data_IF_407507389328
#
_entry.id   IF_407507389328
#
_cell.length_a   1.000
_cell.length_b   1.000
_cell.length_c   1.000
_cell.angle_alpha   90.00
_cell.angle_beta   90.00
_cell.angle_gamma   90.00
#
_symmetry.space_group_name_H-M   'P 1'
#
loop_
_entity.id
_entity.type
_entity.pdbx_description
1 polymer ?
#
# COMPACT_ATOMS: atom_id res chain seq x y z
N UNK A 1 65.41 18.52 36.86
CA UNK A 1 65.73 18.15 38.78
C UNK A 1 64.57 18.16 39.38
N UNK A 2 64.75 17.17 40.64
CA UNK A 2 63.50 16.41 41.36
C UNK A 2 62.69 15.55 40.89
N UNK A 3 62.10 14.35 41.06
CA UNK A 3 62.46 13.43 42.15
C UNK A 3 61.18 13.49 43.01
N UNK A 4 60.66 12.31 41.58
CA UNK A 4 60.69 10.91 43.02
C UNK A 4 59.40 11.12 44.08
N UNK A 5 58.03 10.08 43.80
CA UNK A 5 57.82 9.43 45.12
C UNK A 5 56.53 8.43 44.62
N UNK A 6 57.12 7.00 44.60
CA UNK A 6 56.64 5.76 45.34
C UNK A 6 55.48 5.89 46.14
N UNK A 7 54.52 5.39 46.51
CA UNK A 7 53.72 4.36 47.08
C UNK A 7 53.28 3.55 46.88
N UNK A 8 53.45 2.51 47.30
CA UNK A 8 52.99 1.02 46.94
C UNK A 8 52.33 1.18 48.13
N UNK A 9 50.91 0.78 48.41
CA UNK A 9 49.95 0.05 48.97
C UNK A 9 49.22 -1.28 48.82
N UNK A 10 49.47 -2.44 49.58
CA UNK A 10 49.59 -3.48 49.38
C UNK A 10 48.27 -3.69 51.01
N UNK A 11 46.81 -4.15 50.26
CA UNK A 11 46.47 -5.18 51.07
C UNK A 11 45.05 -5.84 50.54
N UNK A 12 44.87 -7.26 50.86
CA UNK A 12 44.05 -8.08 51.59
C UNK A 12 43.07 -8.39 50.19
N UNK A 13 42.75 -10.18 50.04
CA UNK A 13 42.12 -10.41 49.35
C UNK A 13 41.16 -11.19 50.88
N UNK A 14 39.59 -10.32 50.55
CA UNK A 14 38.68 -11.11 51.55
C UNK A 14 37.83 -11.72 50.33
N UNK A 15 37.74 -13.34 50.45
CA UNK A 15 36.97 -14.58 49.99
C UNK A 15 35.81 -14.27 50.54
N UNK A 16 34.59 -13.56 49.70
CA UNK A 16 33.34 -14.02 50.26
C UNK A 16 32.35 -15.29 49.49
N UNK A 17 32.82 -16.05 50.21
CA UNK A 17 31.71 -17.14 49.64
C UNK A 17 29.98 -16.60 49.86
N UNK A 18 29.52 -15.93 48.32
CA UNK A 18 27.99 -15.83 48.22
C UNK A 18 27.45 -17.53 48.10
N UNK A 19 26.27 -18.13 48.58
CA UNK A 19 25.03 -18.92 47.98
C UNK A 19 24.47 -18.55 46.78
N UNK A 20 24.78 -19.54 46.32
CA UNK A 20 23.59 -19.46 44.73
C UNK A 20 22.41 -19.39 45.91
N UNK A 21 21.60 -18.56 45.72
CA UNK A 21 19.99 -18.50 45.46
C UNK A 21 19.22 -18.53 44.44
N UNK A 22 18.64 -19.49 43.77
CA UNK A 22 17.56 -19.73 42.41
C UNK A 22 16.61 -18.66 43.03
N UNK A 23 17.23 -17.37 41.72
CA UNK A 23 16.23 -16.29 41.73
C UNK A 23 14.90 -16.86 40.31
N UNK A 24 13.94 -17.13 41.05
CA UNK A 24 12.68 -17.42 40.06
C UNK A 24 13.10 -16.33 38.57
N UNK A 25 13.28 -16.53 37.65
CA UNK A 25 13.00 -15.88 36.30
C UNK A 25 11.61 -15.72 36.18
N UNK A 26 11.31 -14.47 37.21
CA UNK A 26 9.98 -14.34 36.50
C UNK A 26 9.79 -13.58 34.84
N UNK A 27 8.86 -14.05 34.40
CA UNK A 27 9.22 -13.91 33.08
C UNK A 27 8.70 -12.50 32.74
N UNK A 28 9.59 -11.53 32.26
CA UNK A 28 9.90 -10.11 32.08
C UNK A 28 8.63 -10.15 31.17
N UNK A 29 6.87 -9.59 31.24
CA UNK A 29 6.23 -9.37 30.54
C UNK A 29 7.01 -8.30 29.77
N UNK A 30 7.00 -8.17 28.69
CA UNK A 30 7.37 -7.87 27.20
C UNK A 30 5.95 -6.80 27.17
N UNK A 31 6.19 -5.42 27.91
CA UNK A 31 5.33 -4.88 27.58
C UNK A 31 5.34 -4.52 25.87
N UNK A 32 4.44 -5.04 25.24
CA UNK A 32 4.32 -5.00 23.82
C UNK A 32 3.95 -3.87 23.37
N UNK A 33 4.56 -2.08 23.46
CA UNK A 33 4.24 -0.88 23.24
C UNK A 33 4.85 -0.96 21.36
N UNK A 34 4.70 -1.84 20.90
CA UNK A 34 5.26 -2.25 19.27
C UNK A 34 3.96 -1.76 18.77
N UNK A 35 4.42 -0.50 17.72
CA UNK A 35 3.42 -0.05 16.48
C UNK A 35 3.99 -0.76 15.71
N UNK A 36 2.55 -0.68 14.33
CA UNK A 36 3.24 -1.39 13.17
C UNK A 36 3.91 -1.30 12.68
N UNK A 37 4.58 -0.03 12.37
CA UNK A 37 5.87 0.55 11.52
C UNK A 37 7.11 0.01 12.53
N UNK A 38 7.02 0.40 13.79
CA UNK A 38 8.21 -0.08 14.55
C UNK A 38 8.57 -1.43 14.24
N UNK A 39 7.64 -2.60 14.14
CA UNK A 39 7.25 -4.10 14.35
C UNK A 39 8.23 -4.65 13.28
N UNK A 40 7.90 -3.79 11.66
CA UNK A 40 8.55 -4.73 10.64
C UNK A 40 9.87 -3.55 10.20
N UNK A 41 9.78 -2.46 11.40
CA UNK A 41 11.49 -1.41 10.72
C UNK A 41 12.55 -2.53 10.77
N UNK A 42 12.40 -1.49 9.50
CA UNK A 42 14.06 -2.38 8.35
C UNK A 42 13.89 -3.54 7.81
N UNK A 43 12.52 -4.02 7.53
CA UNK A 43 11.58 -4.75 6.41
C UNK A 43 11.43 -4.49 4.90
N UNK A 44 9.95 -3.40 5.34
CA UNK A 44 9.58 -2.61 4.28
C UNK A 44 8.94 -2.17 5.01
N UNK A 45 8.95 -0.04 3.71
CA UNK A 45 7.50 0.59 4.68
C UNK A 45 5.86 -0.28 4.81
N UNK A 46 5.61 -0.09 6.11
CA UNK A 46 3.95 0.09 6.79
C UNK A 46 3.29 1.28 6.22
N UNK A 47 2.24 1.08 5.81
CA UNK A 47 1.73 2.37 4.92
C UNK A 47 0.09 2.06 5.57
N UNK A 48 -1.09 3.48 5.25
CA UNK A 48 -1.68 3.35 4.94
C UNK A 48 -2.47 3.94 4.00
N UNK A 49 -3.32 3.99 2.81
CA UNK A 49 -3.99 5.13 2.59
C UNK A 49 -5.20 5.75 3.39
N UNK A 50 -5.22 7.23 2.93
CA UNK A 50 -5.69 8.05 3.86
C UNK A 50 -6.63 8.71 3.04
N UNK A 51 -8.15 8.94 3.53
CA UNK A 51 -9.17 9.77 2.58
C UNK A 51 -9.03 11.28 2.98
N UNK A 52 -9.82 12.07 2.50
CA UNK A 52 -9.61 13.84 2.23
C UNK A 52 -10.09 14.24 3.80
N UNK A 53 -10.89 13.40 4.83
CA UNK A 53 -11.05 14.03 5.87
C UNK A 53 -9.53 13.66 7.18
N UNK A 54 -9.48 12.32 6.51
CA UNK A 54 -8.25 12.60 7.41
C UNK A 54 -6.82 13.44 7.06
N UNK A 55 -6.87 13.39 5.25
CA UNK A 55 -5.95 14.10 5.21
C UNK A 55 -6.26 16.33 5.64
N UNK A 56 -7.10 16.29 5.46
CA UNK A 56 -7.27 17.96 6.46
C UNK A 56 -7.60 18.25 7.77
N UNK A 57 -7.20 16.94 8.57
CA UNK A 57 -7.42 16.85 9.66
C UNK A 57 -8.58 16.90 10.38
N UNK A 58 -9.95 16.88 9.78
CA UNK A 58 -11.07 16.27 10.14
C UNK A 58 -11.41 15.23 11.28
N UNK A 59 -11.03 14.44 10.61
CA UNK A 59 -10.85 13.33 10.90
C UNK A 59 -9.61 12.94 12.32
N UNK A 60 -9.59 13.34 13.63
CA UNK A 60 -8.02 13.33 14.61
C UNK A 60 -7.67 12.40 14.49
N UNK A 61 -8.93 11.47 14.89
CA UNK A 61 -8.30 9.70 15.66
C UNK A 61 -7.83 9.09 14.50
N UNK A 62 -8.07 8.77 13.25
CA UNK A 62 -7.48 8.51 11.76
C UNK A 62 -6.31 9.25 12.00
N UNK A 63 -5.87 10.14 12.03
CA UNK A 63 -4.78 11.28 11.63
C UNK A 63 -3.61 10.56 12.42
N UNK A 64 -3.98 10.27 14.61
CA UNK A 64 -3.30 9.81 15.59
C UNK A 64 -2.91 8.29 15.09
N UNK A 65 -3.87 7.65 14.30
CA UNK A 65 -3.37 6.23 14.04
C UNK A 65 -2.17 6.23 13.14
N UNK A 66 -2.61 7.25 11.82
CA UNK A 66 -1.87 7.33 11.03
C UNK A 66 -0.34 7.94 11.58
N UNK A 67 -0.03 8.45 12.23
CA UNK A 67 1.46 8.44 12.92
C UNK A 67 1.69 7.98 13.66
N UNK A 68 1.33 7.24 14.78
CA UNK A 68 1.19 6.47 15.32
C UNK A 68 2.09 4.95 14.76
N UNK A 69 1.14 4.58 14.22
CA UNK A 69 0.95 2.86 13.22
C UNK A 69 1.42 2.66 12.01
N UNK A 70 2.24 4.07 10.99
CA UNK A 70 2.62 3.82 9.62
C UNK A 70 3.66 4.63 9.75
N UNK A 71 4.56 4.45 8.78
CA UNK A 71 5.42 4.86 8.46
C UNK A 71 5.97 5.45 6.86
N UNK A 72 4.67 5.17 5.83
CA UNK A 72 4.03 5.56 4.75
C UNK A 72 2.86 5.82 4.37
N UNK A 73 2.41 6.51 3.68
CA UNK A 73 0.77 7.11 3.08
C UNK A 73 0.77 7.52 1.51
N UNK A 74 -0.79 6.85 1.21
CA UNK A 74 -1.04 6.46 0.07
C UNK A 74 -2.47 7.91 -0.42
N UNK A 75 -2.66 9.17 -0.75
CA UNK A 75 -3.90 9.65 -0.95
C UNK A 75 -4.67 8.63 -1.92
N UNK A 76 -5.72 8.40 -0.96
CA UNK A 76 -7.01 7.56 -1.79
C UNK A 76 -7.10 8.46 -2.80
N UNK A 77 -7.65 9.06 -2.60
CA UNK A 77 -8.45 10.12 -4.29
C UNK A 77 -7.86 11.44 -4.85
N UNK A 78 -6.93 12.17 -3.62
CA UNK A 78 -6.52 13.58 -3.68
C UNK A 78 -5.19 13.57 -4.81
N UNK A 79 -4.92 13.06 -5.82
CA UNK A 79 -4.37 12.63 -6.32
C UNK A 79 -4.17 12.19 -7.49
N UNK A 80 -5.77 11.48 -8.02
CA UNK A 80 -6.43 11.32 -8.61
C UNK A 80 -6.62 12.42 -9.72
N UNK A 81 -6.79 11.92 -11.08
CA UNK A 81 -6.82 13.35 -12.74
C UNK A 81 -8.58 14.07 -11.71
N UNK A 82 -8.95 13.44 -11.80
CA UNK A 82 -10.56 13.82 -11.52
C UNK A 82 -10.65 14.98 -10.51
N UNK A 83 -9.99 14.62 -9.61
CA UNK A 83 -9.59 15.16 -8.37
C UNK A 83 -8.48 16.57 -8.18
N UNK A 84 -7.13 16.56 -9.11
CA UNK A 84 -6.13 16.88 -9.13
C UNK A 84 -6.38 18.16 -10.44
N UNK A 85 -6.93 17.36 -11.48
CA UNK A 85 -6.85 18.06 -12.33
C UNK A 85 -8.46 18.12 -13.16
N UNK A 86 -9.37 19.01 -12.84
CA UNK A 86 -10.82 18.29 -13.16
C UNK A 86 -11.62 18.95 -14.13
N UNK A 87 -10.68 20.19 -14.66
CA UNK A 87 -11.11 20.74 -16.10
C UNK A 87 -9.39 20.94 -16.92
N UNK A 88 -9.66 20.88 -18.04
CA UNK A 88 -8.96 21.21 -18.93
C UNK A 88 -7.47 22.31 -18.42
N UNK A 89 -6.42 22.37 -17.77
CA UNK A 89 -5.15 23.32 -17.42
C UNK A 89 -6.11 24.01 -16.24
N UNK A 90 -6.53 23.60 -15.32
CA UNK A 90 -7.00 23.73 -14.17
C UNK A 90 -6.60 22.90 -13.15
N UNK A 91 -5.88 23.30 -12.05
CA UNK A 91 -5.47 22.57 -11.22
C UNK A 91 -5.97 22.93 -9.60
N UNK A 92 -6.35 21.38 -8.96
CA UNK A 92 -6.87 21.91 -7.75
C UNK A 92 -5.66 21.42 -6.42
N UNK A 93 -4.79 21.71 -5.47
CA UNK A 93 -3.49 21.27 -5.12
C UNK A 93 -4.19 21.13 -3.65
N UNK A 94 -5.16 22.06 -3.57
CA UNK A 94 -5.38 22.16 -1.60
C UNK A 94 -5.12 21.34 -0.78
N UNK A 95 -5.56 19.99 -1.33
CA UNK A 95 -6.26 18.05 -0.62
C UNK A 95 -4.76 17.66 -1.03
N UNK A 96 -3.96 17.68 -2.24
CA UNK A 96 -2.64 16.83 -2.12
C UNK A 96 -1.55 18.09 -1.61
N UNK A 97 -1.31 19.12 -1.62
CA UNK A 97 -0.63 19.49 -0.72
C UNK A 97 -0.58 19.33 1.02
N UNK A 98 -1.87 19.45 1.59
CA UNK A 98 -1.77 19.60 2.44
C UNK A 98 -1.73 17.74 3.29
N UNK A 99 -1.98 16.83 2.18
CA UNK A 99 -1.31 15.40 1.98
C UNK A 99 0.38 15.25 2.16
N UNK A 100 1.14 15.84 0.86
CA UNK A 100 2.42 16.14 1.22
C UNK A 100 2.93 16.56 2.32
N UNK A 101 2.24 17.31 2.85
CA UNK A 101 2.85 18.35 3.85
C UNK A 101 2.59 17.69 5.58
N UNK A 102 1.50 16.34 5.34
CA UNK A 102 1.40 15.54 6.63
C UNK A 102 2.33 14.64 6.32
N UNK A 103 2.71 14.13 4.94
CA UNK A 103 3.76 12.73 5.37
C UNK A 103 5.30 13.75 5.44
N UNK A 104 5.66 14.49 5.16
CA UNK A 104 7.02 15.38 5.54
C UNK A 104 6.85 15.96 6.86
N UNK A 105 6.10 16.61 7.33
CA UNK A 105 5.46 16.93 9.05
C UNK A 105 6.00 15.33 10.25
N UNK A 106 5.57 14.08 9.28
CA UNK A 106 5.72 12.85 10.00
C UNK A 106 7.02 12.00 10.11
N UNK A 107 7.81 12.59 9.01
CA UNK A 107 9.56 11.68 8.38
C UNK A 107 8.40 10.45 7.06
N UNK A 108 7.50 10.67 7.00
CA UNK A 108 6.32 9.43 6.21
C UNK A 108 7.29 9.02 4.69
N UNK A 109 7.14 8.05 4.26
CA UNK A 109 7.77 7.49 2.93
C UNK A 109 6.20 7.97 1.95
N UNK A 110 6.04 8.98 1.15
CA UNK A 110 4.70 9.55 0.76
C UNK A 110 4.67 8.65 -0.95
N UNK A 111 3.72 8.31 -0.95
CA UNK A 111 3.30 8.06 -2.14
C UNK A 111 2.61 8.69 -2.94
N UNK A 112 2.61 9.18 -4.50
CA UNK A 112 1.76 9.66 -5.55
C UNK A 112 0.77 8.55 -6.28
N UNK A 113 -0.60 8.68 -5.93
CA UNK A 113 -1.28 7.73 -6.51
C UNK A 113 -2.72 8.75 -7.03
N UNK A 114 -2.95 8.64 -8.41
CA UNK A 114 -2.10 7.63 -9.72
C UNK A 114 -2.36 8.89 -10.73
N UNK A 115 -0.82 8.45 -11.80
CA UNK A 115 -0.56 9.49 -12.45
C UNK A 115 -1.40 9.47 -13.93
N UNK A 116 -1.71 8.08 -14.00
CA UNK A 116 -2.62 7.67 -15.09
C UNK A 116 -3.43 6.77 -14.76
N UNK A 117 -4.38 7.01 -14.63
CA UNK A 117 -5.37 5.70 -14.84
C UNK A 117 -6.87 5.76 -15.74
N UNK A 118 -7.03 5.13 -16.23
CA UNK A 118 -8.74 5.02 -16.68
C UNK A 118 -10.05 5.29 -16.00
N UNK A 119 -10.02 5.01 -15.13
CA UNK A 119 -10.60 5.47 -14.33
C UNK A 119 -10.37 6.81 -13.05
N UNK A 120 -12.01 7.59 -12.64
CA UNK A 120 -11.60 8.47 -12.22
C UNK A 120 -10.80 9.51 -12.83
N UNK A 121 -11.21 9.60 -13.95
CA UNK A 121 -10.19 10.21 -15.05
C UNK A 121 -11.44 11.32 -14.94
N UNK A 122 -10.78 12.61 -15.46
CA UNK A 122 -11.63 14.22 -15.84
C UNK A 122 -12.62 14.18 -16.93
N UNK A 123 -13.92 14.42 -16.86
CA UNK A 123 -14.70 14.44 -17.88
C UNK A 123 -14.19 14.71 -19.10
N UNK A 124 -13.38 16.20 -19.28
CA UNK A 124 -13.27 16.56 -20.35
C UNK A 124 -12.01 15.36 -21.27
N UNK A 125 -11.11 14.42 -20.40
CA UNK A 125 -10.09 13.50 -20.82
C UNK A 125 -11.24 12.07 -21.60
N UNK A 126 -11.94 11.91 -20.83
CA UNK A 126 -12.90 10.95 -21.70
C UNK A 126 -13.16 11.10 -23.41
N UNK A 127 -13.61 12.34 -23.40
CA UNK A 127 -14.40 12.53 -24.55
C UNK A 127 -13.39 12.90 -25.98
N UNK A 128 -12.32 13.04 -25.85
CA UNK A 128 -10.98 13.49 -26.77
C UNK A 128 -10.79 12.10 -27.68
N UNK A 129 -10.60 12.68 -28.81
CA UNK A 129 -10.40 11.33 -30.02
C UNK A 129 -9.18 11.63 -30.84
N UNK A 130 -8.53 13.05 -30.29
CA UNK A 130 -6.86 13.18 -30.82
C UNK A 130 -6.03 12.52 -30.08
N UNK A 131 -5.34 12.10 -30.72
CA UNK A 131 -3.72 11.82 -30.26
C UNK A 131 -2.87 12.97 -29.55
N UNK A 132 -2.76 13.56 -30.43
CA UNK A 132 -1.72 15.04 -30.06
C UNK A 132 -2.14 15.65 -29.11
N UNK A 133 -4.02 15.97 -28.72
CA UNK A 133 -4.78 16.07 -27.60
C UNK A 133 -4.03 15.74 -26.40
N UNK A 134 -4.44 14.11 -26.44
CA UNK A 134 -4.67 13.37 -25.22
C UNK A 134 -2.89 13.00 -25.12
N UNK A 135 -2.14 13.39 -25.79
CA UNK A 135 -0.48 13.34 -25.45
C UNK A 135 -0.09 14.79 -24.57
N UNK A 136 -1.00 15.60 -25.50
CA UNK A 136 -0.85 17.11 -24.71
C UNK A 136 -1.19 17.33 -23.32
N UNK A 137 -2.26 16.58 -23.15
CA UNK A 137 -2.80 16.48 -21.75
C UNK A 137 -2.10 15.96 -20.60
N UNK A 138 -1.45 14.60 -21.20
CA UNK A 138 -0.60 13.47 -20.21
C UNK A 138 0.56 14.34 -19.94
N UNK A 139 1.18 14.64 -21.04
CA UNK A 139 2.63 15.65 -20.59
C UNK A 139 2.46 17.02 -19.82
N UNK A 140 1.19 17.83 -19.94
CA UNK A 140 1.08 18.84 -18.79
C UNK A 140 0.77 18.37 -17.60
N UNK A 141 -0.28 17.42 -17.47
CA UNK A 141 -0.44 16.83 -16.37
C UNK A 141 0.47 16.20 -15.47
N UNK A 142 1.13 15.65 -16.32
CA UNK A 142 2.47 14.72 -15.39
C UNK A 142 3.54 15.88 -15.00
N UNK A 143 3.98 16.75 -15.60
CA UNK A 143 4.74 18.01 -15.70
C UNK A 143 4.57 18.83 -14.24
N UNK A 144 3.29 19.24 -14.69
CA UNK A 144 2.81 19.79 -13.52
C UNK A 144 2.78 19.30 -12.07
N UNK A 145 2.05 18.26 -12.23
CA UNK A 145 1.66 17.15 -10.47
C UNK A 145 3.01 16.97 -10.29
N UNK A 146 3.77 16.32 -10.85
CA UNK A 146 5.05 15.89 -10.61
C UNK A 146 6.18 17.01 -10.00
N UNK A 147 6.34 18.01 -11.04
CA UNK A 147 7.37 18.80 -10.51
C UNK A 147 6.89 19.35 -9.54
N UNK A 148 5.89 19.91 -9.19
CA UNK A 148 5.31 20.75 -7.97
C UNK A 148 5.64 19.58 -6.84
N UNK A 149 5.76 18.67 -6.60
CA UNK A 149 6.12 17.57 -5.52
C UNK A 149 7.67 16.88 -5.73
N UNK A 150 8.45 17.11 -6.87
CA UNK A 150 9.80 16.96 -6.85
C UNK A 150 10.39 16.80 -5.54
N UNK A 151 11.46 15.52 -5.54
CA UNK A 151 11.74 15.38 -3.96
C UNK A 151 11.12 15.84 -2.82
N UNK A 152 9.74 15.57 -2.86
CA UNK A 152 9.19 15.30 -1.73
C UNK A 152 7.80 14.17 -1.49
N UNK A 153 7.66 13.49 -2.58
CA UNK A 153 6.92 12.30 -3.10
C UNK A 153 8.48 11.41 -3.40
N UNK A 154 7.99 10.24 -2.79
CA UNK A 154 9.16 9.51 -2.77
C UNK A 154 9.20 7.91 -3.90
N UNK A 155 7.62 8.05 -4.12
CA UNK A 155 7.22 6.89 -5.53
C UNK A 155 6.23 7.61 -5.85
N UNK A 156 5.71 7.47 -7.18
CA UNK A 156 4.50 7.31 -7.90
C UNK A 156 4.30 6.04 -8.56
N UNK A 157 2.62 5.78 -8.29
CA UNK A 157 1.63 5.26 -9.02
C UNK A 157 1.96 5.31 -10.31
N UNK A 158 2.71 5.54 -11.85
CA UNK A 158 2.46 6.33 -12.53
C UNK A 158 1.41 5.70 -13.90
N UNK A 159 1.37 4.05 -14.12
CA UNK A 159 0.19 4.10 -14.46
C UNK A 159 -0.52 2.79 -13.42
N UNK A 160 -1.78 2.98 -13.63
CA UNK A 160 -2.95 1.98 -12.81
C UNK A 160 -3.73 1.23 -13.67
N UNK A 161 -3.51 -0.53 -13.46
CA UNK A 161 -4.49 -0.77 -14.28
C UNK A 161 -4.93 -0.97 -15.92
N UNK A 162 -3.62 -1.10 -16.15
CA UNK A 162 -3.39 -1.02 -17.51
C UNK A 162 -3.86 -2.17 -18.77
N UNK A 163 -3.45 -3.42 -17.85
CA UNK A 163 -4.07 -5.03 -18.24
C UNK A 163 -5.42 -5.22 -18.33
N UNK A 164 -5.54 -6.08 -19.08
CA UNK A 164 -7.14 -6.87 -18.97
C UNK A 164 -6.77 -8.60 -18.33
N UNK A 165 -7.94 -9.32 -17.87
CA UNK A 165 -7.52 -10.22 -16.96
C UNK A 165 -6.62 -11.29 -18.14
N UNK A 166 -6.89 -11.27 -19.49
CA UNK A 166 -5.77 -12.37 -20.27
C UNK A 166 -4.75 -11.87 -20.19
N UNK A 167 -4.16 -10.80 -19.94
CA UNK A 167 -2.52 -10.40 -20.21
C UNK A 167 -2.64 -9.49 -21.37
N UNK A 168 -3.54 -9.19 -22.01
CA UNK A 168 -3.67 -7.99 -22.94
C UNK A 168 -3.87 -6.31 -22.27
N UNK A 169 -3.19 -5.45 -23.14
CA UNK A 169 -3.30 -4.15 -22.85
C UNK A 169 -5.13 -3.92 -22.82
N UNK A 170 -5.34 -3.09 -22.03
CA UNK A 170 -6.82 -2.22 -21.75
C UNK A 170 -7.07 -1.06 -22.92
N UNK A 171 -8.51 -1.70 -23.42
CA UNK A 171 -8.65 -1.00 -24.27
C UNK A 171 -9.31 0.51 -23.72
N UNK A 172 -8.58 1.34 -23.02
CA UNK A 172 -9.11 2.62 -22.34
C UNK A 172 -8.48 3.68 -23.93
N UNK A 173 -9.22 4.93 -23.05
CA UNK A 173 -9.08 5.98 -23.78
C UNK A 173 -7.21 6.37 -24.45
N UNK A 174 -6.32 6.02 -23.44
CA UNK A 174 -4.87 6.05 -23.61
C UNK A 174 -4.58 5.13 -24.80
N UNK A 175 -4.80 3.83 -24.42
CA UNK A 175 -4.38 2.70 -25.50
C UNK A 175 -5.25 2.91 -27.06
N UNK A 176 -6.55 3.27 -27.18
CA UNK A 176 -7.20 3.63 -28.38
C UNK A 176 -6.94 4.63 -28.90
N UNK A 177 -5.86 5.93 -28.63
CA UNK A 177 -6.10 6.75 -29.20
C UNK A 177 -4.13 7.09 -29.38
N UNK A 178 -3.08 6.15 -28.31
CA UNK A 178 -1.82 6.35 -28.24
C UNK A 178 -1.25 5.03 -29.11
N UNK A 179 -2.10 3.65 -28.77
CA UNK A 179 -1.58 2.90 -29.24
C UNK A 179 -0.70 2.23 -27.63
N UNK A 180 0.13 1.01 -27.98
CA UNK A 180 0.88 0.05 -26.96
C UNK A 180 1.88 0.53 -26.27
N UNK A 181 2.51 1.82 -27.03
CA UNK A 181 3.85 2.18 -26.46
C UNK A 181 3.40 3.71 -25.22
N UNK A 182 2.24 3.78 -25.58
CA UNK A 182 1.72 4.69 -24.59
C UNK A 182 2.36 4.67 -22.62
N UNK A 183 2.20 3.32 -22.26
CA UNK A 183 2.89 3.12 -20.92
C UNK A 183 4.48 3.63 -20.81
N UNK A 184 5.26 3.27 -21.74
CA UNK A 184 6.61 3.81 -22.00
C UNK A 184 6.88 5.27 -22.08
N UNK A 185 5.75 5.93 -22.38
CA UNK A 185 5.65 7.16 -22.56
C UNK A 185 5.87 7.87 -22.08
N UNK A 186 4.61 7.50 -20.84
CA UNK A 186 4.24 8.38 -19.54
C UNK A 186 5.25 7.67 -18.71
N UNK A 187 6.26 6.96 -18.86
CA UNK A 187 6.96 6.79 -17.44
C UNK A 187 8.30 7.64 -17.88
N UNK A 188 8.31 7.43 -19.05
CA UNK A 188 9.58 8.48 -19.80
C UNK A 188 9.14 9.96 -19.27
N UNK A 189 8.09 10.02 -19.20
CA UNK A 189 7.59 11.77 -19.01
C UNK A 189 7.83 11.93 -17.57
N UNK A 190 7.18 10.92 -16.35
CA UNK A 190 7.46 10.77 -14.91
C UNK A 190 9.27 10.93 -14.45
N UNK A 191 9.74 10.13 -15.08
CA UNK A 191 11.10 10.09 -15.27
C UNK A 191 11.59 11.66 -15.15
N UNK A 192 11.49 12.63 -16.38
CA UNK A 192 11.85 13.56 -16.58
C UNK A 192 11.67 14.56 -15.56
N UNK A 193 10.39 14.31 -14.95
CA UNK A 193 9.44 15.68 -14.62
C UNK A 193 10.71 15.09 -12.77
N UNK A 194 11.00 14.25 -12.25
CA UNK A 194 11.10 13.71 -11.26
C UNK A 194 12.07 12.21 -11.28
N UNK A 195 13.57 12.68 -11.21
CA UNK A 195 14.56 11.75 -11.42
C UNK A 195 14.35 10.43 -10.46
N UNK A 196 14.53 11.01 -9.46
CA UNK A 196 14.67 10.78 -7.91
C UNK A 196 13.40 9.90 -7.30
N UNK A 197 12.13 9.90 -7.85
CA UNK A 197 11.25 9.40 -7.11
C UNK A 197 11.29 7.68 -8.16
N UNK A 198 10.30 6.88 -6.88
CA UNK A 198 10.49 5.94 -7.67
C UNK A 198 9.09 5.49 -8.56
N UNK A 199 9.55 5.09 -9.81
CA UNK A 199 8.09 4.42 -10.76
C UNK A 199 7.69 3.38 -10.72
N UNK A 200 6.43 3.11 -10.49
CA UNK A 200 5.48 1.95 -9.98
C UNK A 200 4.81 1.91 -11.11
N UNK A 201 4.32 0.54 -11.78
CA UNK A 201 2.99 0.25 -12.24
C UNK A 201 2.24 -0.45 -11.61
N UNK A 202 1.28 -0.41 -11.26
CA UNK A 202 0.17 -0.24 -10.06
C UNK A 202 -0.83 -1.36 -10.76
N UNK A 203 -1.61 -2.56 -10.52
CA UNK A 203 -2.80 -3.20 -10.79
C UNK A 203 -3.18 -4.09 -9.30
N UNK A 204 -4.06 -4.98 -10.17
CA UNK A 204 -4.87 -5.67 -9.62
C UNK A 204 -5.30 -7.07 -9.86
N UNK A 205 -5.48 -8.02 -9.37
CA UNK A 205 -5.75 -9.78 -9.52
C UNK A 205 -4.02 -10.20 -10.52
N UNK A 206 -3.02 -10.01 -9.60
CA UNK A 206 -1.69 -10.26 -10.31
C UNK A 206 -1.75 -11.95 -9.57
N UNK A 207 -2.63 -12.54 -9.17
CA UNK A 207 -2.52 -14.18 -9.02
C UNK A 207 -3.11 -14.83 -10.23
N UNK A 208 -3.92 -14.47 -11.22
CA UNK A 208 -4.20 -14.42 -12.11
C UNK A 208 -2.62 -14.60 -13.41
N UNK A 209 -2.27 -16.03 -13.47
CA UNK A 209 -1.08 -15.71 -14.46
C UNK A 209 -1.32 -15.06 -15.71
N UNK A 210 -1.94 -15.07 -16.52
CA UNK A 210 -2.13 -14.61 -17.68
C UNK A 210 -2.14 -13.00 -17.33
N UNK A 211 -2.54 -12.10 -16.46
CA UNK A 211 -2.78 -10.99 -16.34
C UNK A 211 -1.36 -10.76 -15.84
N UNK A 212 -0.81 -11.14 -14.88
CA UNK A 212 0.96 -11.25 -14.60
C UNK A 212 1.69 -11.54 -15.37
N UNK A 213 1.94 -12.22 -16.20
CA UNK A 213 2.61 -12.55 -17.46
C UNK A 213 2.99 -11.84 -18.34
N UNK A 214 1.78 -10.89 -18.71
CA UNK A 214 1.28 -9.75 -19.56
C UNK A 214 2.27 -8.34 -19.07
N UNK A 215 2.19 -8.53 -17.56
CA UNK A 215 2.47 -7.28 -17.27
C UNK A 215 4.37 -7.41 -16.75
N UNK A 216 4.39 -8.59 -16.34
CA UNK A 216 5.83 -8.58 -16.32
C UNK A 216 6.55 -8.83 -17.70
N UNK A 217 5.76 -9.13 -19.04
CA UNK A 217 6.83 -8.87 -20.04
C UNK A 217 6.96 -7.31 -20.29
N UNK A 218 5.86 -6.37 -19.83
CA UNK A 218 6.18 -5.35 -20.29
C UNK A 218 7.69 -4.48 -19.67
N UNK A 219 7.35 -5.23 -18.20
CA UNK A 219 8.02 -4.82 -17.12
C UNK A 219 9.62 -5.33 -17.38
N UNK A 220 9.86 -6.16 -18.13
CA UNK A 220 11.39 -7.04 -19.05
C UNK A 220 11.47 -6.50 -20.32
N UNK A 221 10.47 -5.62 -21.29
CA UNK A 221 10.53 -5.06 -22.32
C UNK A 221 11.62 -3.75 -21.54
N UNK A 222 10.67 -3.00 -21.03
CA UNK A 222 10.98 -1.38 -20.15
C UNK A 222 12.65 -1.47 -19.44
N UNK A 223 12.84 -2.63 -19.01
CA UNK A 223 14.44 -2.49 -18.42
C UNK A 223 15.46 -3.03 -19.47
N UNK A 224 15.19 -3.91 -20.50
CA UNK A 224 15.83 -3.98 -21.52
C UNK A 224 16.07 -3.14 -22.31
N UNK A 225 14.85 -1.74 -22.60
CA UNK A 225 15.39 -0.62 -23.50
C UNK A 225 15.81 0.55 -22.31
N UNK A 226 16.38 0.36 -20.81
CA UNK A 226 17.15 1.37 -20.38
C UNK A 226 15.15 2.46 -19.86
N UNK A 227 14.27 2.03 -19.93
CA UNK A 227 13.23 2.83 -19.40
C UNK A 227 13.32 2.22 -17.81
N UNK A 228 13.03 3.66 -17.19
CA UNK A 228 12.86 3.82 -15.69
C UNK A 228 11.58 2.79 -15.23
N UNK A 229 11.62 1.67 -14.53
CA UNK A 229 10.42 1.37 -13.59
C UNK A 229 11.57 0.96 -12.45
N UNK A 230 11.05 1.07 -11.40
CA UNK A 230 11.56 0.53 -9.97
C UNK A 230 10.79 0.01 -8.64
N UNK A 231 9.19 -0.44 -9.58
CA UNK A 231 8.77 -1.75 -8.34
C UNK A 231 7.28 -1.76 -9.41
N UNK A 232 6.80 -3.02 -9.33
CA UNK A 232 5.50 -3.53 -9.03
C UNK A 232 4.12 -3.46 -7.99
N UNK A 233 3.32 -2.48 -8.06
CA UNK A 233 2.17 -2.69 -7.24
C UNK A 233 1.24 -3.38 -7.63
N UNK A 234 1.35 -4.44 -6.33
CA UNK A 234 0.13 -5.01 -6.55
C UNK A 234 -1.19 -5.04 -5.50
N UNK A 235 -2.24 -4.34 -5.84
CA UNK A 235 -3.48 -3.91 -5.10
C UNK A 235 -3.81 -4.59 -3.81
N UNK A 236 -4.09 -5.68 -4.20
CA UNK A 236 -4.40 -7.04 -2.50
C UNK A 236 -5.10 -6.88 -1.77
N UNK A 237 -6.08 -6.31 -2.67
CA UNK A 237 -7.91 -6.37 -2.30
C UNK A 237 -8.37 -7.81 -2.88
N UNK A 238 -8.30 -8.32 -1.84
CA UNK A 238 -8.31 -9.87 -1.27
C UNK A 238 -9.51 -10.47 -0.53
N UNK A 239 -9.53 -11.93 -0.37
CA UNK A 239 -10.84 -11.96 0.63
C UNK A 239 -10.59 -13.23 1.36
N UNK A 240 -10.84 -13.78 2.56
CA UNK A 240 -10.62 -14.62 3.49
C UNK A 240 -9.64 -16.31 2.79
N UNK A 241 -9.80 -16.27 1.87
CA UNK A 241 -9.50 -17.16 0.75
C UNK A 241 -8.58 -16.97 -0.35
N UNK A 242 -8.85 -16.36 -1.26
CA UNK A 242 -7.98 -15.66 -2.25
C UNK A 242 -7.73 -14.54 -2.12
N UNK A 243 -6.11 -14.65 -3.08
CA UNK A 243 -5.46 -15.59 -3.43
C UNK A 243 -4.70 -16.61 -2.14
N UNK A 244 -4.49 -17.79 -2.56
CA UNK A 244 -4.15 -18.89 -1.65
C UNK A 244 -2.66 -18.28 -1.37
N UNK A 245 -1.89 -18.78 -0.25
CA UNK A 245 -0.63 -17.98 0.36
C UNK A 245 0.33 -18.48 -0.80
N UNK A 246 0.24 -19.80 -1.58
CA UNK A 246 1.17 -19.96 -2.60
C UNK A 246 1.32 -18.97 -3.71
N UNK A 247 0.27 -18.21 -3.79
CA UNK A 247 -0.45 -17.81 -5.24
C UNK A 247 0.26 -16.53 -4.93
N UNK A 248 0.69 -15.97 -3.55
CA UNK A 248 1.21 -14.45 -3.31
C UNK A 248 2.59 -14.90 -3.02
N UNK A 249 2.94 -15.88 -3.17
CA UNK A 249 4.53 -16.14 -2.83
C UNK A 249 4.59 -16.48 -4.25
N UNK A 250 4.32 -16.90 -5.09
CA UNK A 250 4.51 -17.10 -6.23
C UNK A 250 4.68 -15.31 -7.29
N UNK A 251 3.70 -14.33 -6.80
CA UNK A 251 3.82 -13.63 -6.89
C UNK A 251 5.01 -12.86 -6.84
N UNK A 252 5.44 -12.77 -5.53
CA UNK A 252 6.48 -12.03 -4.86
C UNK A 252 7.91 -12.23 -6.01
N UNK A 253 7.43 -14.00 -5.66
CA UNK A 253 8.95 -14.41 -6.33
C UNK A 253 9.42 -14.13 -8.24
N UNK A 254 7.80 -13.83 -9.27
CA UNK A 254 7.41 -13.54 -10.45
C UNK A 254 8.27 -12.47 -10.63
N UNK A 255 8.08 -11.27 -9.85
CA UNK A 255 8.30 -9.89 -10.01
C UNK A 255 9.73 -9.73 -9.48
N UNK A 256 10.29 -10.42 -9.02
CA UNK A 256 11.91 -10.10 -8.46
C UNK A 256 11.97 -10.87 -9.77
N UNK A 257 11.71 -11.62 -10.11
CA UNK A 257 12.58 -12.69 -11.33
C UNK A 257 12.82 -11.41 -12.63
N UNK A 258 11.62 -10.16 -12.94
CA UNK A 258 11.52 -9.90 -13.51
C UNK A 258 12.56 -8.58 -13.29
N UNK A 259 13.05 -8.32 -12.21
CA UNK A 259 14.24 -7.48 -12.02
C UNK A 259 13.72 -6.18 -11.05
N UNK A 260 12.38 -6.57 -10.43
CA UNK A 260 11.93 -5.30 -9.75
C UNK A 260 11.65 -5.67 -8.32
N UNK A 261 11.37 -4.59 -7.01
CA UNK A 261 10.95 -5.14 -5.88
C UNK A 261 9.37 -5.01 -6.45
N UNK A 262 8.57 -5.83 -5.56
CA UNK A 262 7.36 -5.61 -5.13
C UNK A 262 6.47 -4.48 -4.10
N UNK A 263 5.90 -3.91 -4.17
CA UNK A 263 4.98 -3.24 -3.11
C UNK A 263 3.32 -4.04 -2.73
N UNK A 264 3.04 -4.38 -2.20
CA UNK A 264 1.56 -4.41 -2.13
C UNK A 264 1.07 -2.74 -1.73
N UNK A 265 0.27 -2.41 -2.46
CA UNK A 265 0.16 -1.11 -2.47
C UNK A 265 -1.56 -0.77 -1.91
N UNK A 266 -2.60 -1.66 -1.69
CA UNK A 266 -3.59 -1.52 -1.27
C UNK A 266 -4.33 -2.33 -0.51
N UNK A 267 -3.81 -3.46 0.41
CA UNK A 267 -4.41 -4.28 1.11
C UNK A 267 -5.46 -4.14 2.23
N UNK A 268 -6.23 -4.79 1.42
CA UNK A 268 -7.54 -5.13 2.33
C UNK A 268 -8.10 -6.36 1.96
N UNK A 269 -8.89 -7.13 3.07
CA UNK A 269 -9.36 -8.57 3.13
C UNK A 269 -10.93 -8.74 3.53
N UNK A 270 -11.74 -8.22 2.14
CA UNK A 270 -13.01 -8.43 2.15
C UNK A 270 -13.32 -9.56 3.29
N UNK A 271 -14.04 -9.71 3.73
CA UNK A 271 -15.03 -10.75 5.16
C UNK A 271 -16.81 -11.20 4.34
N UNK A 272 -17.19 -10.10 3.30
CA UNK A 272 -18.14 -10.01 2.77
C UNK A 272 -17.95 -11.82 1.44
N UNK A 273 -19.57 -11.91 1.30
CA UNK A 273 -19.49 -12.45 -0.08
C UNK A 273 -19.74 -11.46 -1.42
N UNK A 274 -19.40 -12.16 -2.41
CA UNK A 274 -19.12 -11.17 -3.14
C UNK A 274 -20.24 -11.85 -4.32
N UNK A 275 -20.44 -11.03 -5.32
CA UNK A 275 -21.03 -11.55 -6.61
C UNK A 275 -20.07 -12.46 -7.34
N UNK A 276 -20.68 -13.56 -8.02
CA UNK A 276 -19.66 -14.46 -8.77
C UNK A 276 -19.06 -14.14 -9.89
N UNK A 277 -19.82 -13.08 -10.81
CA UNK A 277 -19.80 -12.05 -12.08
C UNK A 277 -18.37 -11.00 -11.48
N UNK A 278 -18.23 -10.96 -10.18
CA UNK A 278 -17.24 -9.82 -10.08
C UNK A 278 -16.15 -10.32 -10.64
N UNK A 279 -15.47 -9.04 -10.93
CA UNK A 279 -13.94 -9.22 -11.81
C UNK A 279 -13.57 -8.12 -11.10
N UNK A 280 -12.44 -8.82 -9.61
CA UNK A 280 -11.18 -8.26 -8.88
C UNK A 280 -11.99 -7.14 -8.59
N UNK A 281 -11.16 -6.08 -8.48
CA UNK A 281 -10.71 -4.60 -8.06
C UNK A 281 -11.80 -3.22 -9.20
N UNK A 282 -12.87 -4.25 -10.29
CA UNK A 282 -12.95 -3.74 -11.35
C UNK A 282 -14.08 -2.15 -11.06
N UNK A 283 -13.50 -1.41 -11.10
CA UNK A 283 -14.76 -0.20 -9.82
C UNK A 283 -15.73 0.17 -10.63
N UNK A 284 -15.93 -0.20 -12.13
CA UNK A 284 -17.22 0.38 -13.00
C UNK A 284 -18.35 -0.78 -12.66
N UNK A 285 -17.57 -1.78 -11.88
CA UNK A 285 -18.87 -2.91 -12.09
C UNK A 285 -20.00 -2.38 -10.78
N UNK A 286 -20.99 -2.29 -11.21
CA UNK A 286 -22.27 -2.46 -10.66
C UNK A 286 -23.26 -3.35 -10.56
N UNK A 287 -23.21 -4.01 -9.10
CA UNK A 287 -24.24 -4.45 -8.73
C UNK A 287 -25.38 -4.34 -7.73
N UNK A 288 -25.97 -3.11 -8.23
CA UNK A 288 -27.05 -2.38 -7.13
C UNK A 288 -28.16 -3.37 -7.33
N UNK A 289 -28.33 -4.82 -7.76
CA UNK A 289 -29.75 -5.61 -8.06
C UNK A 289 -29.30 -6.66 -6.19
N UNK A 290 -28.40 -5.91 -5.85
CA UNK A 290 -28.02 -7.13 -4.70
C UNK A 290 -27.72 -6.07 -3.37
N UNK A 291 -28.82 -4.88 -3.71
CA UNK A 291 -28.19 -3.88 -2.38
C UNK A 291 -29.40 -4.48 -2.03
N UNK A 292 -29.18 -4.15 -0.34
CA UNK A 292 -30.24 -4.78 0.64
C UNK A 292 -30.35 -6.37 1.25
N UNK A 293 -28.93 -7.30 0.35
CA UNK A 293 -29.63 -8.91 0.33
C UNK A 293 -28.85 -8.68 1.35
N UNK A 294 -29.54 -9.81 2.58
CA UNK A 294 -28.84 -10.05 3.70
C UNK A 294 -28.05 -11.23 3.43
N UNK A 295 -27.60 -12.23 2.11
CA UNK A 295 -26.89 -12.78 1.58
C UNK A 295 -25.12 -12.17 1.35
N UNK A 296 -25.70 -11.12 0.46
CA UNK A 296 -24.47 -10.46 0.48
C UNK A 296 -24.07 -9.53 1.65
N UNK A 297 -24.96 -9.11 2.96
CA UNK A 297 -24.37 -8.42 3.71
C UNK A 297 -24.34 -9.37 4.64
N UNK A 298 -24.39 -10.34 5.39
CA UNK A 298 -24.55 -11.47 6.37
C UNK A 298 -23.98 -10.70 7.83
N UNK A 299 -23.23 -9.69 8.03
CA UNK A 299 -22.79 -9.15 9.41
C UNK A 299 -23.04 -7.30 9.51
N UNK A 300 -24.15 -6.73 9.47
CA UNK A 300 -24.93 -5.43 9.48
C UNK A 300 -23.94 -4.89 10.80
N UNK A 301 -24.31 -5.36 11.77
CA UNK A 301 -23.98 -5.25 13.10
C UNK A 301 -22.93 -5.33 13.73
N UNK A 302 -22.27 -6.80 13.35
CA UNK A 302 -21.16 -7.11 14.29
C UNK A 302 -20.79 -8.13 13.64
N UNK A 303 -19.25 -8.17 13.16
CA UNK A 303 -18.48 -8.99 12.88
C UNK A 303 -18.70 -10.32 13.90
N UNK A 304 -18.98 -11.34 13.38
CA UNK A 304 -19.06 -12.62 14.17
C UNK A 304 -17.41 -13.57 14.40
N UNK A 305 -17.36 -13.52 15.48
CA UNK A 305 -15.60 -13.67 16.57
C UNK A 305 -15.12 -15.12 16.01
N UNK A 306 -15.95 -15.89 14.94
CA UNK A 306 -15.43 -17.32 14.15
C UNK A 306 -14.89 -16.30 13.10
N UNK A 307 -15.93 -15.12 12.44
CA UNK A 307 -14.67 -14.81 11.37
C UNK A 307 -13.96 -13.61 11.39
N UNK A 308 -13.73 -13.16 12.89
CA UNK A 308 -12.40 -11.65 13.38
C UNK A 308 -11.49 -13.00 13.21
N UNK A 309 -11.53 -14.81 13.90
CA UNK A 309 -10.48 -14.84 14.06
C UNK A 309 -9.70 -15.80 12.74
N UNK A 310 -10.94 -16.09 11.74
CA UNK A 310 -10.46 -16.13 10.21
C UNK A 310 -9.59 -14.82 9.51
N UNK A 311 -10.26 -14.02 9.91
CA UNK A 311 -9.37 -12.77 9.51
C UNK A 311 -8.02 -12.07 10.12
N UNK A 312 -8.10 -12.78 11.31
CA UNK A 312 -6.72 -12.55 11.90
C UNK A 312 -6.01 -13.23 11.78
N UNK A 313 -6.05 -14.66 11.70
CA UNK A 313 -5.21 -15.93 10.97
C UNK A 313 -4.76 -15.66 9.67
N UNK A 314 -5.70 -14.88 8.98
CA UNK A 314 -5.64 -14.68 6.99
C UNK A 314 -4.21 -13.55 7.33
N UNK A 315 -4.11 -12.28 8.05
CA UNK A 315 -3.49 -11.45 7.85
C UNK A 315 -2.30 -12.21 8.87
N UNK A 316 -2.22 -12.60 9.99
CA UNK A 316 -1.11 -13.39 10.04
C UNK A 316 -0.28 -14.23 9.13
N UNK A 317 -0.97 -15.11 7.98
CA UNK A 317 -0.19 -15.95 7.38
C UNK A 317 0.27 -15.37 6.18
N UNK A 318 -0.10 -14.16 5.99
CA UNK A 318 -0.02 -12.85 4.57
C UNK A 318 1.50 -12.11 5.25
N UNK A 319 1.60 -11.55 6.55
CA UNK A 319 2.14 -10.96 7.03
C UNK A 319 3.66 -12.01 7.58
N UNK A 320 3.19 -13.28 7.50
CA UNK A 320 4.61 -14.25 7.65
C UNK A 320 5.02 -14.21 6.31
N UNK A 321 4.25 -14.72 5.69
CA UNK A 321 4.96 -14.86 4.61
C UNK A 321 5.44 -13.11 3.92
N UNK A 322 5.19 -12.07 4.06
CA UNK A 322 5.89 -10.68 3.62
C UNK A 322 6.88 -10.95 4.42
N UNK A 323 7.16 -11.01 5.89
CA UNK A 323 8.52 -11.31 6.16
C UNK A 323 8.96 -12.51 5.54
N UNK A 324 9.14 -13.44 5.39
CA UNK A 324 9.98 -14.35 4.74
C UNK A 324 10.55 -13.83 3.44
N UNK A 325 10.13 -12.94 2.93
CA UNK A 325 10.36 -12.22 1.58
C UNK A 325 11.05 -10.99 1.69
N UNK A 326 10.79 -10.34 2.70
CA UNK A 326 10.85 -9.06 3.23
C UNK A 326 12.11 -8.14 1.66
N UNK A 327 13.51 -9.16 1.53
CA UNK A 327 14.33 -8.26 0.59
C UNK A 327 13.85 -8.62 -0.84
N UNK A 328 12.48 -8.81 -0.75
CA UNK A 328 11.78 -8.40 -2.45
C UNK A 328 10.62 -7.58 -1.85
N UNK A 329 10.15 -7.08 -1.29
CA UNK A 329 9.11 -6.53 -0.97
C UNK A 329 9.29 -4.65 -0.17
N UNK A 330 9.14 -3.87 -0.64
CA UNK A 330 9.25 -2.14 -0.72
C UNK A 330 8.40 -1.66 0.33
N UNK A 331 7.08 -2.05 0.17
CA UNK A 331 6.36 -1.53 0.73
C UNK A 331 4.52 -2.58 1.10
N UNK A 332 4.38 -2.08 1.99
CA UNK A 332 2.84 -2.84 2.28
C UNK A 332 2.07 -1.60 2.77
N UNK A 333 0.78 -1.60 2.19
CA UNK A 333 0.03 -0.10 2.25
C UNK A 333 -1.79 -1.06 2.69
N UNK A 334 -2.46 -0.92 3.28
CA UNK A 334 -3.77 -1.19 3.57
C UNK A 334 -4.53 0.25 3.43
N UNK A 335 -5.27 -0.51 2.45
CA UNK A 335 -6.37 0.41 1.74
C UNK A 335 -6.94 0.68 2.27
N UNK A 336 -6.89 2.12 3.39
CA UNK A 336 -7.79 2.59 4.30
C UNK A 336 -7.22 2.82 5.47
N UNK A 337 -7.68 3.44 6.66
CA UNK A 337 -7.15 3.37 7.96
C UNK A 337 -8.24 2.71 9.36
N UNK A 338 -9.05 2.29 8.97
CA UNK A 338 -10.11 1.51 10.09
C UNK A 338 -11.63 1.36 8.70
N UNK A 339 -12.39 0.05 9.57
CA UNK A 339 -13.38 -0.51 8.44
C UNK A 339 -14.53 0.99 8.31
N UNK A 340 -14.59 1.49 9.59
CA UNK A 340 -15.40 2.69 8.83
C UNK A 340 -15.40 3.33 7.45
N UNK A 341 -14.33 3.65 6.67
CA UNK A 341 -13.70 4.72 5.78
C UNK A 341 -13.65 3.75 4.60
N UNK A 342 -13.66 2.14 5.07
CA UNK A 342 -13.50 1.17 3.53
C UNK A 342 -14.13 1.51 2.56
N UNK A 343 -13.52 1.85 1.25
CA UNK A 343 -14.42 1.73 0.13
C UNK A 343 -15.30 0.76 -0.40
N UNK A 344 -14.81 -0.37 0.45
CA UNK A 344 -15.74 -2.03 0.68
C UNK A 344 -17.08 -2.01 1.13
N UNK A 345 -17.47 -1.06 2.03
CA UNK A 345 -18.92 -0.78 2.39
C UNK A 345 -19.60 -0.44 1.49
N UNK A 346 -19.37 0.12 0.16
CA UNK A 346 -19.82 0.48 -0.93
C UNK A 346 -19.57 0.80 -2.25
N UNK A 347 -18.90 -0.92 -2.55
CA UNK A 347 -18.48 -1.79 -3.33
C UNK A 347 -17.64 -3.00 -3.27
N UNK A 348 -18.49 -3.51 -4.17
CA UNK A 348 -19.27 -3.77 -5.23
C UNK A 348 -20.62 -3.51 -4.92
N UNK A 349 -21.44 -3.73 -4.05
CA UNK A 349 -22.84 -3.24 -3.11
C UNK A 349 -22.76 -2.39 -2.70
N UNK A 350 -23.32 -1.48 -2.68
CA UNK A 350 -23.53 -0.31 -2.13
C UNK A 350 -24.37 -0.14 -0.79
N UNK A 351 -23.56 0.20 0.44
CA UNK A 351 -24.47 0.57 1.54
C UNK A 351 -24.37 -0.83 2.61
N UNK A 352 -23.21 -2.09 2.07
CA UNK A 352 -22.88 -2.67 3.01
C UNK A 352 -22.08 -2.65 4.66
N UNK A 353 -21.84 -3.63 5.43
CA UNK A 353 -20.54 -3.43 6.22
C UNK A 353 -19.67 -4.24 6.35
N UNK A 354 -18.47 -3.83 5.90
CA UNK A 354 -17.87 -4.46 5.90
C UNK A 354 -16.35 -4.31 7.12
N UNK A 355 -15.88 -5.26 7.24
CA UNK A 355 -14.50 -5.47 8.35
C UNK A 355 -13.29 -5.79 7.86
N UNK A 356 -12.47 -4.83 6.67
CA UNK A 356 -11.97 -5.53 6.20
C UNK A 356 -10.30 -5.36 6.47
N UNK A 357 -10.78 -3.88 6.92
CA UNK A 357 -9.03 -3.42 7.99
C UNK A 357 -8.30 -3.68 9.74
N UNK A 358 -7.36 -3.33 9.91
CA UNK A 358 -7.21 -3.74 11.03
C UNK A 358 -7.56 -3.08 12.40
N UNK A 359 -8.14 -1.87 12.17
CA UNK A 359 -9.27 -1.25 13.25
C UNK A 359 -10.62 -0.68 12.88
N UNK A 360 -11.19 -1.37 14.28
CA UNK A 360 -12.77 -1.15 13.51
C UNK A 360 -13.36 0.14 13.78
N UNK A 361 -15.01 0.34 13.04
CA UNK A 361 -15.22 1.58 13.37
C UNK A 361 -15.55 2.38 14.15
N UNK A 362 -14.85 2.09 15.09
CA UNK A 362 -14.47 3.04 16.85
C UNK A 362 -12.61 3.31 16.95
N UNK A 363 -12.33 3.21 16.00
CA UNK A 363 -10.57 3.41 16.33
C UNK A 363 -9.97 2.25 17.14
N UNK A 364 -11.01 1.37 17.61
CA UNK A 364 -9.75 0.58 18.11
C UNK A 364 -9.58 -0.45 17.44
N UNK A 365 -8.25 -1.36 17.75
CA UNK A 365 -6.99 -2.35 17.00
C UNK A 365 -7.99 -3.69 17.06
N UNK A 366 -7.91 -4.01 16.10
CA UNK A 366 -9.22 -5.93 15.57
C UNK A 366 -7.92 -6.66 16.21
N UNK A 367 -8.62 -7.88 16.33
CA UNK A 367 -7.74 -9.10 16.97
C UNK A 367 -6.76 -9.34 15.44
N UNK A 368 -6.80 -9.03 14.52
CA UNK A 368 -6.21 -9.08 12.70
C UNK A 368 -4.98 -8.15 13.07
N UNK A 369 -5.14 -6.87 13.82
CA UNK A 369 -3.88 -6.02 14.55
C UNK A 369 -3.03 -6.58 15.44
N UNK A 370 -3.39 -7.59 16.26
CA UNK A 370 -2.62 -8.31 17.31
C UNK A 370 -1.66 -9.50 16.55
N UNK A 371 -2.58 -10.18 15.61
CA UNK A 371 -2.07 -11.13 15.12
C UNK A 371 -0.80 -10.75 13.95
N UNK A 372 -1.26 -9.77 13.82
CA UNK A 372 -0.37 -8.50 12.53
C UNK A 372 1.24 -8.92 13.62
N UNK A 373 1.36 -7.52 14.88
CA UNK A 373 2.29 -8.25 15.90
C UNK A 373 2.73 -9.10 16.52
N UNK A 374 2.20 -10.26 16.35
CA UNK A 374 2.61 -11.51 17.34
C UNK A 374 3.18 -12.63 15.71
N UNK A 375 3.49 -11.98 14.57
CA UNK A 375 4.34 -12.09 13.36
C UNK A 375 5.95 -12.27 13.58
N UNK A 376 7.05 -13.35 13.95
CA UNK A 376 8.16 -12.92 14.13
C UNK A 376 8.67 -12.83 12.74
N UNK A 377 9.56 -11.43 13.12
CA UNK A 377 10.11 -10.22 12.27
C UNK A 377 10.99 -10.89 12.09
N UNK A 378 12.01 -12.32 12.21
CA UNK A 378 13.06 -12.43 12.11
C UNK A 378 12.82 -13.32 10.95
N UNK A 379 13.10 -12.99 9.73
CA UNK A 379 12.87 -14.00 8.24
C UNK A 379 13.47 -15.49 8.30
N UNK A 380 14.99 -15.49 8.84
CA UNK A 380 15.72 -16.86 9.05
C UNK A 380 14.61 -17.87 9.98
N UNK A 381 13.80 -17.82 10.30
CA UNK A 381 12.92 -18.63 11.45
C UNK A 381 11.22 -19.06 10.15
#
# INVERSE_FOLDING_TARGET
MKRIKKIIYISLVSVLICTIGCANMGSVSKNNNSTLSSHFKGLFHLGAAINEETILGKDSKSVSIVKSEFNSITPENSLKWMYIQPKANQFEFKAADRYVQLGLENDMYIVGHALVWHNQLADFMQTINDADEIQGYIANHINTVVSRYKGKIDAWDVVNEAFDEDGSLRKSVFYNNLGEDYIEDVFKLAEKADPQADLIYNDYNFYKPKKRAGILKMVKKFKSKGVKIDGVGVQAHWDLKSPSIDQIEQIILDVHAAGVPVSFTELDISVLPNPWEMVGAEVTQNFSQFEGDPQMSPYPNKLPSKVQKQLAKRYHDIFKLFVKHSDKINRVTFWGVMDKHSWLNDWPINGRTNYPLLFDRNYNPKPAYKSVLEVNTNPKN
#
